data_IF_708363137793
#
_entry.id   IF_708363137793
#
_cell.length_a   1.000
_cell.length_b   1.000
_cell.length_c   1.000
_cell.angle_alpha   90.00
_cell.angle_beta   90.00
_cell.angle_gamma   90.00
#
_symmetry.space_group_name_H-M   'P 1'
#
loop_
_entity.id
_entity.type
_entity.pdbx_description
1 polymer ?
#
# COMPACT_ATOMS: atom_id res chain seq x y z
N UNK A 1 -22.99 53.34 -10.58
CA UNK A 1 -22.08 53.06 -9.70
C UNK A 1 -20.52 53.43 -9.48
N UNK A 2 -20.17 53.84 -8.45
CA UNK A 2 -18.85 54.87 -8.71
C UNK A 2 -17.63 54.39 -8.81
N UNK A 3 -16.78 54.63 -9.42
CA UNK A 3 -15.50 54.11 -9.73
C UNK A 3 -14.58 53.01 -8.94
N UNK A 4 -14.89 53.53 -7.48
CA UNK A 4 -14.13 53.05 -6.18
C UNK A 4 -14.74 51.51 -6.08
N UNK A 5 -16.00 51.53 -6.34
CA UNK A 5 -16.63 49.94 -6.17
C UNK A 5 -16.51 49.39 -7.39
N UNK A 6 -15.84 49.76 -8.54
CA UNK A 6 -15.25 48.71 -9.61
C UNK A 6 -14.26 48.27 -9.15
N UNK A 7 -12.89 48.98 -8.65
CA UNK A 7 -11.91 48.98 -8.83
C UNK A 7 -11.73 47.77 -7.48
N UNK A 8 -12.92 48.28 -6.21
CA UNK A 8 -12.94 47.18 -5.45
C UNK A 8 -13.28 45.79 -5.46
N UNK A 9 -14.19 45.57 -6.34
CA UNK A 9 -14.62 44.42 -6.77
C UNK A 9 -13.96 43.61 -7.84
N UNK A 10 -13.27 44.28 -8.14
CA UNK A 10 -11.80 43.68 -9.23
C UNK A 10 -10.58 42.69 -8.26
N UNK A 11 -10.22 44.21 -7.59
CA UNK A 11 -9.28 43.12 -6.55
C UNK A 11 -9.46 42.17 -5.55
N UNK A 12 -10.97 42.32 -4.94
CA UNK A 12 -11.73 41.08 -4.41
C UNK A 12 -12.11 39.80 -4.97
N UNK A 13 -12.09 40.34 -6.33
CA UNK A 13 -12.04 39.05 -7.25
C UNK A 13 -10.80 38.24 -7.09
N UNK A 14 -10.15 39.37 -7.93
CA UNK A 14 -8.34 38.48 -7.90
C UNK A 14 -7.73 37.78 -6.55
N UNK A 15 -8.38 38.37 -5.14
CA UNK A 15 -8.20 37.53 -4.09
C UNK A 15 -8.56 36.78 -3.97
N UNK A 16 -9.96 36.37 -4.03
CA UNK A 16 -10.47 35.23 -4.52
C UNK A 16 -9.92 33.91 -5.09
N UNK A 17 -9.65 34.91 -6.35
CA UNK A 17 -9.37 33.95 -7.55
C UNK A 17 -8.38 33.09 -7.14
N UNK A 18 -7.13 33.83 -6.82
CA UNK A 18 -5.80 33.49 -6.15
C UNK A 18 -5.76 32.51 -5.12
N UNK A 19 -6.58 32.35 -3.58
CA UNK A 19 -6.51 31.97 -3.04
C UNK A 19 -7.77 30.45 -3.17
N UNK A 20 -8.40 30.77 -4.14
CA UNK A 20 -9.06 29.30 -4.57
C UNK A 20 -8.13 28.34 -5.46
N UNK A 21 -7.43 29.27 -6.26
CA UNK A 21 -5.93 28.37 -7.36
C UNK A 21 -4.93 27.80 -6.04
N UNK A 22 -4.64 28.61 -5.54
CA UNK A 22 -3.78 27.95 -4.25
C UNK A 22 -4.26 26.84 -3.28
N UNK A 23 -5.90 26.83 -2.94
CA UNK A 23 -6.26 26.16 -1.68
C UNK A 23 -6.50 25.00 -2.67
N UNK A 24 -6.63 24.54 -4.06
CA UNK A 24 -6.83 23.67 -4.78
C UNK A 24 -5.59 23.00 -5.45
N UNK A 25 -4.45 23.67 -5.22
CA UNK A 25 -3.29 22.99 -5.72
C UNK A 25 -2.85 22.76 -4.68
N UNK A 26 -2.47 23.33 -3.57
CA UNK A 26 -2.11 22.53 -2.11
C UNK A 26 -2.59 21.16 -1.80
N UNK A 27 -4.19 21.42 -2.22
CA UNK A 27 -5.17 19.73 -1.88
C UNK A 27 -4.57 18.87 -3.01
N UNK A 28 -4.21 19.33 -4.18
CA UNK A 28 -3.88 18.14 -5.23
C UNK A 28 -2.61 17.59 -4.31
N UNK A 29 -1.48 18.81 -3.93
CA UNK A 29 -0.29 18.26 -3.85
C UNK A 29 -0.48 17.33 -2.23
N UNK A 30 -1.04 17.45 -1.51
CA UNK A 30 -0.82 17.28 -0.17
C UNK A 30 -1.17 15.65 -0.07
N UNK A 31 -2.64 15.39 -1.50
CA UNK A 31 -3.29 14.19 -1.51
C UNK A 31 -2.11 13.22 -2.62
N UNK A 32 -1.51 13.84 -2.85
CA UNK A 32 -0.24 12.91 -3.96
C UNK A 32 0.39 12.40 -3.20
N UNK A 33 0.98 13.34 -2.14
CA UNK A 33 2.36 12.95 -1.42
C UNK A 33 1.45 12.22 -0.28
N UNK A 34 0.82 12.15 0.19
CA UNK A 34 0.09 11.35 1.49
C UNK A 34 -0.42 9.97 0.45
N UNK A 35 -0.65 9.68 -0.69
CA UNK A 35 -0.62 8.36 -1.24
C UNK A 35 0.52 7.68 -1.55
N UNK A 36 1.53 8.50 -2.15
CA UNK A 36 2.70 7.95 -2.46
C UNK A 36 4.31 7.63 -0.94
N UNK A 37 3.10 8.47 0.18
CA UNK A 37 4.07 8.22 1.35
C UNK A 37 3.36 6.64 2.21
N UNK A 38 2.16 6.69 1.91
CA UNK A 38 1.58 5.08 2.43
C UNK A 38 2.05 4.38 1.64
N UNK A 39 2.16 4.46 0.00
CA UNK A 39 2.69 3.27 -0.88
C UNK A 39 3.90 2.51 -0.19
N UNK A 40 4.71 4.13 -0.21
CA UNK A 40 6.30 3.28 0.21
C UNK A 40 6.98 2.85 0.85
N UNK A 41 5.70 2.89 2.42
CA UNK A 41 5.48 2.67 3.56
C UNK A 41 4.96 0.87 3.75
N UNK A 42 3.85 0.37 2.85
CA UNK A 42 3.48 -0.32 2.25
C UNK A 42 4.38 -1.42 1.79
N UNK A 43 5.34 -1.09 0.43
CA UNK A 43 6.49 -1.19 0.13
C UNK A 43 7.70 -1.76 0.85
N UNK A 44 8.12 -0.72 1.77
CA UNK A 44 9.11 -0.90 3.00
C UNK A 44 8.83 -2.20 3.91
N UNK A 45 7.61 -2.51 4.77
CA UNK A 45 6.93 -2.89 5.44
C UNK A 45 6.73 -4.53 4.48
N UNK A 46 6.52 -4.74 3.67
CA UNK A 46 6.13 -5.91 2.63
C UNK A 46 7.85 -6.59 2.04
N UNK A 47 8.97 -5.59 1.53
CA UNK A 47 10.38 -5.71 1.89
C UNK A 47 10.78 -6.46 3.10
N UNK A 48 10.67 -5.81 3.92
CA UNK A 48 11.12 -6.21 5.81
C UNK A 48 10.51 -7.51 5.77
N UNK A 49 9.31 -8.16 5.70
CA UNK A 49 8.58 -9.44 5.75
C UNK A 49 9.20 -10.06 4.78
N UNK A 50 9.38 -9.74 2.80
CA UNK A 50 9.72 -11.42 2.33
C UNK A 50 11.39 -11.32 2.60
N UNK A 51 12.50 -10.20 3.29
CA UNK A 51 13.45 -10.60 3.64
C UNK A 51 13.72 -11.45 4.94
N UNK A 52 13.25 -11.33 5.77
CA UNK A 52 12.50 -11.92 7.22
C UNK A 52 12.17 -13.72 7.23
N UNK A 53 11.31 -13.19 5.78
CA UNK A 53 10.47 -15.20 5.55
C UNK A 53 11.74 -15.63 4.77
N UNK A 54 12.38 -15.05 3.67
CA UNK A 54 13.31 -15.98 3.24
C UNK A 54 14.38 -17.09 3.73
N UNK A 55 14.73 -16.24 5.23
CA UNK A 55 15.27 -17.17 6.22
C UNK A 55 14.49 -18.27 7.02
N UNK A 56 13.27 -17.80 7.08
CA UNK A 56 12.49 -18.70 7.65
C UNK A 56 11.98 -20.04 6.54
N UNK A 57 11.67 -19.76 5.27
CA UNK A 57 11.76 -21.13 4.18
C UNK A 57 12.25 -21.71 4.46
N UNK A 58 13.51 -21.44 4.23
CA UNK A 58 14.93 -21.89 4.01
C UNK A 58 15.35 -23.15 5.12
N UNK A 59 14.45 -22.63 6.41
CA UNK A 59 14.44 -23.54 7.63
C UNK A 59 13.60 -24.27 7.80
N UNK A 60 12.73 -24.15 6.65
CA UNK A 60 11.22 -24.68 7.08
C UNK A 60 10.80 -24.30 8.43
N UNK A 61 10.86 -23.49 9.18
CA UNK A 61 10.22 -22.82 9.68
C UNK A 61 8.83 -21.83 9.81
N UNK A 62 7.75 -22.70 8.93
CA UNK A 62 6.50 -22.33 9.55
C UNK A 62 6.01 -21.37 10.48
N UNK A 63 6.12 -22.10 11.65
CA UNK A 63 5.53 -21.55 13.55
C UNK A 63 6.45 -20.44 13.40
N UNK A 64 7.69 -19.88 13.15
CA UNK A 64 8.22 -18.55 13.28
C UNK A 64 7.60 -17.54 12.41
N UNK A 65 7.31 -18.23 10.68
CA UNK A 65 6.82 -17.22 9.76
C UNK A 65 5.44 -16.74 10.33
N UNK A 66 4.42 -17.87 10.54
CA UNK A 66 3.09 -17.60 10.88
C UNK A 66 3.40 -16.44 12.25
N UNK A 67 4.34 -16.71 13.26
CA UNK A 67 4.91 -15.69 14.48
C UNK A 67 5.22 -14.25 13.69
N UNK A 68 5.93 -14.02 12.66
CA UNK A 68 6.41 -12.81 11.82
C UNK A 68 5.39 -12.44 11.56
N UNK A 69 4.06 -12.80 10.82
CA UNK A 69 2.95 -12.29 10.26
C UNK A 69 2.56 -11.55 11.20
N UNK A 70 2.07 -12.35 12.55
CA UNK A 70 1.36 -11.62 13.36
C UNK A 70 2.13 -10.40 13.80
N UNK A 71 3.35 -10.65 14.63
CA UNK A 71 4.27 -9.49 14.48
C UNK A 71 4.54 -8.13 13.97
N UNK A 72 4.27 -8.60 12.30
CA UNK A 72 3.92 -7.42 11.52
C UNK A 72 2.70 -6.65 11.39
N UNK A 73 1.61 -7.51 11.94
CA UNK A 73 0.48 -6.82 11.90
C UNK A 73 0.18 -6.01 13.06
N UNK A 74 1.06 -6.76 14.02
CA UNK A 74 0.67 -6.07 15.87
C UNK A 74 1.37 -5.08 15.57
N UNK A 75 2.34 -4.68 15.12
CA UNK A 75 3.54 -3.22 14.70
C UNK A 75 2.83 -2.53 13.87
N UNK A 76 2.35 -2.90 12.97
CA UNK A 76 2.04 -1.84 11.68
C UNK A 76 -0.33 -1.98 11.16
N UNK A 77 -0.20 -0.94 11.90
CA UNK A 77 -2.26 -0.90 12.46
C UNK A 77 -2.79 -0.52 11.00
N UNK A 78 -1.60 0.09 10.24
CA UNK A 78 -2.40 0.13 8.85
C UNK A 78 -2.68 -0.83 8.07
N UNK A 79 -1.90 -1.86 8.45
CA UNK A 79 -2.04 -2.92 7.64
C UNK A 79 -3.20 -4.34 7.90
N UNK A 80 -4.16 -4.52 6.85
CA UNK A 80 -5.39 -4.97 6.94
C UNK A 80 -4.70 -6.35 7.24
N UNK A 81 -4.00 -6.73 6.05
CA UNK A 81 -3.43 -8.32 6.02
C UNK A 81 -2.44 -9.10 5.54
N UNK A 82 -1.88 -9.73 6.02
CA UNK A 82 -0.44 -10.33 4.82
C UNK A 82 -0.61 -12.06 5.21
N UNK A 83 -0.30 -12.53 3.62
CA UNK A 83 -0.13 -13.92 3.80
C UNK A 83 1.58 -14.14 2.66
N UNK A 84 1.59 -15.14 2.65
CA UNK A 84 2.63 -15.76 2.57
C UNK A 84 2.53 -16.89 1.06
N UNK A 85 2.77 -16.69 -0.21
CA UNK A 85 3.08 -18.02 -1.19
C UNK A 85 3.78 -18.41 -1.31
N UNK A 86 4.58 -19.79 -1.55
CA UNK A 86 5.61 -20.68 -1.84
C UNK A 86 5.23 -20.40 -3.67
N UNK A 87 6.81 -21.08 -4.09
CA UNK A 87 6.96 -20.92 -5.10
C UNK A 87 5.92 -21.60 -6.39
N UNK A 88 5.15 -22.53 -5.88
CA UNK A 88 4.10 -23.02 -6.75
C UNK A 88 2.81 -22.67 -6.54
N UNK A 89 2.31 -20.81 -5.52
CA UNK A 89 1.60 -20.40 -5.57
C UNK A 89 0.62 -20.60 -4.33
N UNK A 90 0.81 -22.20 -3.69
CA UNK A 90 0.60 -22.64 -2.41
C UNK A 90 0.57 -21.66 -1.68
N UNK A 91 -0.46 -21.20 -0.39
CA UNK A 91 -0.31 -20.33 0.98
C UNK A 91 0.45 -21.21 2.00
N UNK A 92 1.62 -21.01 2.07
CA UNK A 92 2.38 -21.00 3.45
C UNK A 92 1.85 -20.63 4.56
N UNK A 93 1.19 -19.12 4.65
CA UNK A 93 0.99 -18.52 6.06
C UNK A 93 -0.29 -17.11 5.61
N UNK A 94 -0.86 -17.05 6.22
CA UNK A 94 -2.02 -15.96 5.92
C UNK A 94 -2.08 -15.16 7.23
N UNK A 95 -2.46 -13.88 7.54
CA UNK A 95 -3.37 -13.67 8.50
C UNK A 95 -4.75 -13.91 8.92
N UNK A 96 -5.26 -14.78 8.02
CA UNK A 96 -6.83 -14.32 7.83
C UNK A 96 -7.15 -15.92 8.83
N UNK A 97 -8.57 -15.53 9.36
CA UNK A 97 -9.32 -16.14 10.39
C UNK A 97 -9.90 -17.55 9.85
N UNK A 98 -10.16 -17.24 8.55
CA UNK A 98 -10.84 -18.59 7.94
C UNK A 98 -10.15 -18.94 6.63
N UNK A 99 -9.09 -18.44 6.62
CA UNK A 99 -7.68 -18.67 4.85
C UNK A 99 -8.17 -18.07 4.34
N UNK A 100 -7.02 -17.99 3.13
CA UNK A 100 -7.05 -16.88 2.44
C UNK A 100 -8.13 -16.70 1.07
N UNK A 101 -8.64 -15.57 1.26
CA UNK A 101 -10.02 -15.32 -0.05
C UNK A 101 -9.25 -15.99 -1.43
N UNK A 102 -9.99 -17.03 -2.16
CA UNK A 102 -9.39 -17.64 -3.31
C UNK A 102 -9.15 -16.51 -4.45
N UNK A 103 -10.12 -15.73 -4.48
CA UNK A 103 -9.93 -14.28 -5.32
C UNK A 103 -9.36 -13.54 -5.31
N UNK A 104 -8.03 -13.23 -4.03
CA UNK A 104 -6.87 -12.15 -3.66
C UNK A 104 -5.78 -12.79 -4.20
N UNK A 105 -5.40 -14.15 -4.20
CA UNK A 105 -4.78 -15.27 -4.82
C UNK A 105 -3.68 -14.18 -6.37
N UNK A 106 -4.92 -14.71 -7.23
CA UNK A 106 -4.64 -14.00 -8.45
C UNK A 106 -4.21 -12.81 -8.45
N UNK A 107 -4.78 -11.72 -8.01
CA UNK A 107 -5.03 -10.49 -8.33
C UNK A 107 -3.94 -9.39 -8.22
N UNK A 108 -3.04 -10.09 -7.40
CA UNK A 108 -1.56 -8.93 -7.99
C UNK A 108 -0.13 -10.17 -8.23
N UNK A 109 -0.42 -10.42 -8.97
CA UNK A 109 0.45 -11.74 -9.54
C UNK A 109 2.00 -10.55 -9.78
N UNK A 110 3.03 -10.56 -9.15
CA UNK A 110 4.24 -10.11 -9.12
C UNK A 110 5.07 -11.24 -9.86
N UNK A 111 5.92 -10.83 -10.91
CA UNK A 111 6.60 -11.40 -11.69
C UNK A 111 8.52 -11.15 -10.90
N UNK A 112 9.09 -13.00 -11.56
CA UNK A 112 10.18 -12.68 -10.49
C UNK A 112 11.26 -11.69 -10.92
N UNK A 113 11.22 -10.94 -12.28
CA UNK A 113 12.01 -10.16 -12.47
C UNK A 113 11.56 -8.82 -11.76
N UNK A 114 10.56 -8.26 -10.88
CA UNK A 114 10.10 -7.27 -10.53
C UNK A 114 10.52 -7.14 -9.10
N UNK A 115 10.80 -5.91 -8.77
CA UNK A 115 11.26 -5.55 -7.15
C UNK A 115 10.13 -6.15 -6.52
N UNK A 116 9.04 -5.28 -6.79
CA UNK A 116 7.84 -4.79 -6.51
C UNK A 116 6.96 -4.72 -6.95
N UNK A 117 5.31 -4.82 -6.82
CA UNK A 117 4.41 -4.38 -7.46
C UNK A 117 2.66 -4.38 -6.23
N UNK A 118 2.60 -3.14 -6.96
CA UNK A 118 1.58 -2.30 -6.19
C UNK A 118 0.36 -2.69 -6.87
N UNK A 119 -0.93 -2.92 -6.04
CA UNK A 119 -1.86 -2.48 -6.58
C UNK A 119 -3.11 -1.98 -5.54
N UNK A 120 -4.35 -1.16 -6.19
CA UNK A 120 -5.00 -0.75 -5.76
C UNK A 120 -6.68 -1.84 -5.51
N UNK A 121 -7.16 -2.34 -4.41
CA UNK A 121 -8.37 -3.37 -4.72
C UNK A 121 -9.26 -2.34 -3.85
N UNK A 122 -10.55 -2.50 -4.61
CA UNK A 122 -11.99 -2.54 -3.74
C UNK A 122 -12.29 -3.33 -3.16
N UNK A 123 -12.82 -3.10 -2.08
CA UNK A 123 -12.95 -4.03 -0.39
C UNK A 123 -14.12 -3.68 0.23
N UNK A 124 -14.75 -4.21 0.62
CA UNK A 124 -16.27 -4.33 1.47
C UNK A 124 -15.51 -3.42 2.71
N UNK A 125 -14.08 -3.30 3.45
CA UNK A 125 -13.91 -1.79 3.91
C UNK A 125 -13.72 -0.59 2.97
N UNK A 126 -13.50 -0.48 1.83
CA UNK A 126 -12.62 0.47 0.84
C UNK A 126 -11.77 -0.02 0.37
N UNK A 127 -11.04 0.81 -0.07
CA UNK A 127 -9.81 0.91 -1.12
C UNK A 127 -8.81 0.45 -0.16
N UNK A 128 -7.99 -0.71 -0.51
CA UNK A 128 -6.78 -1.67 -0.20
C UNK A 128 -5.86 -1.44 -0.95
N UNK A 129 -4.88 -0.94 -0.72
CA UNK A 129 -3.49 -1.43 -1.13
C UNK A 129 -2.78 -2.20 -1.24
N UNK A 130 -2.72 -3.20 -1.83
CA UNK A 130 -2.21 -4.67 -2.31
C UNK A 130 -0.42 -4.52 -2.46
N UNK A 131 0.38 -4.92 -1.53
CA UNK A 131 1.73 -5.14 -1.95
C UNK A 131 2.45 -6.17 -2.39
N UNK A 132 2.80 -6.89 -3.14
CA UNK A 132 3.81 -8.13 -3.52
C UNK A 132 4.69 -7.77 -3.71
N UNK A 133 5.98 -8.57 -3.36
CA UNK A 133 7.04 -8.41 -3.26
C UNK A 133 7.85 -10.17 -2.85
N UNK A 134 8.20 -10.26 -4.30
CA UNK A 134 9.01 -11.47 -4.68
C UNK A 134 10.17 -12.09 -3.05
N UNK A 135 10.14 -13.16 -2.77
CA UNK A 135 11.41 -13.42 -2.48
C UNK A 135 12.30 -14.60 -2.39
N UNK A 136 13.21 -13.82 -2.22
CA UNK A 136 14.58 -14.49 -2.92
C UNK A 136 14.48 -14.55 -4.61
N UNK A 137 14.09 -13.17 -5.16
CA UNK A 137 13.58 -13.32 -6.51
C UNK A 137 12.44 -14.31 -7.21
N UNK A 138 11.68 -14.61 -6.35
CA UNK A 138 10.40 -15.55 -6.77
C UNK A 138 10.83 -16.90 -6.29
N UNK A 139 11.91 -17.15 -6.09
CA UNK A 139 12.31 -18.77 -5.82
C UNK A 139 11.87 -19.47 -4.51
N UNK A 140 11.98 -18.66 -3.65
CA UNK A 140 11.37 -19.15 -2.13
C UNK A 140 9.70 -18.68 -2.29
N UNK A 141 9.37 -18.01 -3.09
CA UNK A 141 7.96 -17.40 -3.00
C UNK A 141 7.17 -15.90 -2.84
N UNK A 142 6.61 -15.43 -2.59
CA UNK A 142 5.51 -14.09 -2.50
C UNK A 142 5.10 -13.76 -1.31
N UNK A 143 5.36 -12.60 -0.37
CA UNK A 143 4.43 -12.02 0.41
C UNK A 143 3.89 -11.12 -0.02
#
# INVERSE_FOLDING_TARGET
MSIRAKILGMVAGVVLLLGLDVTLQVRARLQAELGASLEARGIAITRDLAARSADLILTENTFALAQLIRDTLENNPDVRYAFVLASDGGVLVHSFGQGVPPDLLPVNPVAESQPDRVQVLDSDEGRITDVAVPILAGRAGVV
#
